data_IF_458727087457
#
_entry.id   IF_458727087457
#
_cell.length_a   1.000
_cell.length_b   1.000
_cell.length_c   1.000
_cell.angle_alpha   90.00
_cell.angle_beta   90.00
_cell.angle_gamma   90.00
#
_symmetry.space_group_name_H-M   'P 1'
#
loop_
_entity.id
_entity.type
_entity.pdbx_description
1 polymer ?
#
# COMPACT_ATOMS: atom_id res chain seq x y z
N UNK A 1 17.48 1.57 18.31
CA UNK A 1 17.17 0.63 16.86
C UNK A 1 15.16 1.62 16.15
N UNK A 2 14.57 1.60 16.95
CA UNK A 2 13.27 2.82 16.68
C UNK A 2 13.85 3.97 16.47
N UNK A 3 14.32 4.93 17.31
CA UNK A 3 15.05 6.04 17.02
C UNK A 3 15.82 6.30 15.98
N UNK A 4 17.00 5.29 15.42
CA UNK A 4 17.40 5.46 14.20
C UNK A 4 16.47 5.00 13.00
N UNK A 5 15.29 5.06 13.00
CA UNK A 5 14.75 4.64 11.62
C UNK A 5 14.32 6.08 11.91
N UNK A 6 13.57 6.96 13.07
CA UNK A 6 13.03 7.90 12.85
C UNK A 6 13.64 8.93 12.31
N UNK A 7 14.98 8.75 12.93
CA UNK A 7 15.67 10.23 12.33
C UNK A 7 16.10 10.33 11.19
N UNK A 8 16.18 8.98 10.43
CA UNK A 8 15.94 9.23 8.66
C UNK A 8 15.05 9.92 8.01
N UNK A 9 13.52 9.95 9.03
CA UNK A 9 12.99 10.90 7.83
C UNK A 9 12.84 12.59 8.46
N UNK A 10 13.47 12.64 9.44
CA UNK A 10 13.74 13.91 9.20
C UNK A 10 14.58 15.01 8.22
N UNK A 11 14.31 16.18 7.83
CA UNK A 11 15.49 16.61 6.94
C UNK A 11 17.06 16.45 7.61
N UNK A 12 17.73 16.36 6.94
CA UNK A 12 19.19 16.48 7.09
C UNK A 12 19.97 17.08 7.30
N UNK A 13 18.67 18.72 7.49
CA UNK A 13 19.12 19.79 8.15
C UNK A 13 18.98 19.82 9.64
N UNK A 14 18.24 18.76 9.76
CA UNK A 14 17.58 18.61 11.63
C UNK A 14 18.24 17.66 12.09
N UNK A 15 18.91 16.56 11.55
CA UNK A 15 19.51 15.50 12.01
C UNK A 15 20.40 15.67 12.78
N UNK A 16 21.34 16.42 12.94
CA UNK A 16 22.28 16.65 13.50
C UNK A 16 22.02 17.70 14.77
N UNK A 17 21.47 18.17 15.07
CA UNK A 17 20.72 19.27 15.82
C UNK A 17 19.47 18.29 16.98
N UNK A 18 19.00 17.14 16.17
CA UNK A 18 18.42 16.26 17.05
C UNK A 18 19.05 15.70 18.16
N UNK A 19 20.26 14.63 17.66
CA UNK A 19 21.13 13.95 18.02
C UNK A 19 22.48 15.00 19.01
N UNK A 20 22.99 16.05 18.52
CA UNK A 20 23.13 17.03 19.26
C UNK A 20 22.00 17.43 20.74
N UNK A 21 21.21 17.54 20.72
CA UNK A 21 19.99 17.62 22.10
C UNK A 21 19.97 16.43 22.35
N UNK A 22 20.11 15.00 22.23
CA UNK A 22 19.36 13.86 22.69
C UNK A 22 21.08 13.43 23.69
N UNK A 23 22.11 14.31 22.85
CA UNK A 23 23.32 13.82 23.56
C UNK A 23 24.00 14.66 24.50
N UNK A 24 23.10 16.15 24.80
CA UNK A 24 23.24 16.40 25.63
C UNK A 24 21.55 16.66 27.31
N UNK A 25 20.61 15.31 27.03
CA UNK A 25 19.76 15.55 27.52
C UNK A 25 20.75 14.07 29.08
N UNK A 26 20.85 15.04 29.87
CA UNK A 26 21.70 14.40 31.40
C UNK A 26 20.67 13.93 32.08
N UNK A 27 19.17 14.49 32.46
CA UNK A 27 18.24 13.64 33.07
C UNK A 27 17.01 14.03 32.74
N UNK A 28 15.98 12.91 32.23
CA UNK A 28 14.62 14.15 31.54
C UNK A 28 13.61 13.32 32.58
N UNK A 29 13.29 14.67 33.23
CA UNK A 29 12.07 14.39 34.36
C UNK A 29 11.00 13.61 33.98
N UNK A 30 10.31 12.75 34.81
CA UNK A 30 9.00 11.43 34.33
C UNK A 30 7.98 12.49 34.32
N UNK A 31 7.93 13.60 34.54
CA UNK A 31 6.60 14.41 34.56
C UNK A 31 6.56 15.38 33.14
N UNK A 32 8.12 15.31 32.32
CA UNK A 32 7.79 16.00 31.35
C UNK A 32 7.89 14.85 30.18
N UNK A 33 7.74 13.42 30.32
CA UNK A 33 7.83 12.67 29.63
C UNK A 33 6.23 12.51 30.05
N UNK A 34 5.63 12.12 30.76
CA UNK A 34 4.39 11.99 30.78
C UNK A 34 3.48 12.97 30.11
N UNK A 35 3.80 14.63 30.25
CA UNK A 35 3.23 16.11 29.38
C UNK A 35 3.36 15.51 27.84
N UNK A 36 4.83 15.07 27.50
CA UNK A 36 4.92 14.72 26.29
C UNK A 36 3.77 14.10 25.21
N UNK A 37 3.52 12.88 26.02
CA UNK A 37 2.73 11.49 25.61
C UNK A 37 1.51 12.54 25.95
N UNK A 38 0.64 13.28 26.72
CA UNK A 38 -0.43 13.76 26.42
C UNK A 38 -0.83 14.49 25.94
N UNK A 39 0.63 15.16 25.39
CA UNK A 39 0.39 16.00 24.24
C UNK A 39 0.35 15.28 22.46
N UNK A 40 0.99 14.42 22.24
CA UNK A 40 1.04 13.64 21.46
C UNK A 40 -0.62 12.89 21.24
N UNK A 41 -0.64 12.25 22.30
CA UNK A 41 -2.08 12.06 22.32
C UNK A 41 -3.09 12.38 21.70
N UNK A 42 -3.10 14.31 22.19
CA UNK A 42 -4.33 15.26 22.04
C UNK A 42 -3.91 15.72 20.30
N UNK A 43 -2.39 15.87 19.85
CA UNK A 43 -2.55 15.85 18.56
C UNK A 43 -2.67 14.60 17.61
N UNK A 44 -2.54 13.40 18.00
CA UNK A 44 -3.46 12.82 17.49
C UNK A 44 -4.35 12.31 17.27
N UNK A 45 -5.42 12.57 18.65
CA UNK A 45 -6.94 12.66 18.63
C UNK A 45 -7.49 13.95 17.85
N UNK A 46 -6.71 14.94 17.72
CA UNK A 46 -7.25 16.05 16.90
C UNK A 46 -6.86 16.03 15.35
N UNK A 47 -6.12 14.91 14.93
CA UNK A 47 -5.65 14.55 13.34
C UNK A 47 -6.53 13.22 13.09
N UNK A 48 -7.26 12.69 14.05
CA UNK A 48 -8.36 11.93 14.06
C UNK A 48 -9.86 12.26 13.93
N UNK A 49 -10.41 13.30 14.69
CA UNK A 49 -11.63 13.77 14.35
C UNK A 49 -11.19 14.74 12.76
N UNK A 50 -10.65 14.78 12.31
CA UNK A 50 -10.64 15.62 10.80
C UNK A 50 -10.67 14.53 9.96
N UNK A 51 -9.36 12.98 10.37
CA UNK A 51 -9.53 11.98 9.62
C UNK A 51 -11.07 10.78 9.51
N UNK A 52 -11.94 10.77 8.19
CA UNK A 52 -12.65 9.99 8.26
C UNK A 52 -12.56 8.45 8.61
N UNK A 53 -13.05 7.93 9.69
CA UNK A 53 -13.19 6.06 9.94
C UNK A 53 -12.45 5.43 8.16
N UNK A 54 -12.86 5.74 6.87
CA UNK A 54 -12.61 5.09 6.11
C UNK A 54 -11.11 5.08 5.80
N UNK A 55 -10.27 6.35 6.35
CA UNK A 55 -9.06 6.41 6.47
C UNK A 55 -8.14 5.60 7.06
N UNK A 56 -8.72 5.39 8.17
CA UNK A 56 -7.55 4.68 8.98
C UNK A 56 -7.47 2.78 8.32
N UNK A 57 -8.83 2.35 8.24
CA UNK A 57 -9.12 1.31 7.72
C UNK A 57 -7.94 1.10 6.40
N UNK A 58 -8.35 2.05 5.61
CA UNK A 58 -7.02 2.06 4.33
C UNK A 58 -5.59 2.21 4.58
N UNK A 59 -5.55 2.95 5.58
CA UNK A 59 -3.83 2.45 6.11
C UNK A 59 -4.02 1.69 6.67
N UNK A 60 -4.67 0.71 7.15
CA UNK A 60 -4.53 -0.50 7.98
C UNK A 60 -4.39 -1.71 6.70
N UNK A 61 -5.01 -1.60 5.48
CA UNK A 61 -5.00 -2.27 4.58
C UNK A 61 -3.55 -2.29 4.14
N UNK A 62 -3.13 -0.69 3.56
CA UNK A 62 -1.64 -0.61 2.88
C UNK A 62 -0.75 -0.95 3.91
N UNK A 63 -0.66 -1.16 5.20
CA UNK A 63 0.13 -1.90 5.66
C UNK A 63 0.12 -3.18 5.96
N UNK A 64 -0.87 -4.32 6.24
CA UNK A 64 -0.80 -5.60 6.20
C UNK A 64 -0.56 -6.16 4.78
N UNK A 65 -1.15 -4.81 3.20
CA UNK A 65 -0.57 -5.55 2.06
C UNK A 65 1.08 -5.73 2.17
N UNK A 66 1.70 -5.05 2.78
CA UNK A 66 3.66 -4.67 2.63
C UNK A 66 3.86 -5.25 3.89
N UNK A 67 3.30 -6.04 4.46
CA UNK A 67 3.91 -6.81 5.55
C UNK A 67 4.14 -8.23 4.41
N UNK A 68 5.74 -8.67 4.96
CA UNK A 68 6.09 -9.72 3.56
C UNK A 68 5.62 -11.08 3.87
N UNK A 69 5.04 -11.96 5.11
CA UNK A 69 4.68 -12.93 6.25
C UNK A 69 3.60 -12.46 7.25
N UNK A 70 3.35 -13.63 7.59
CA UNK A 70 2.12 -13.60 8.80
C UNK A 70 1.03 -12.91 7.92
N UNK A 71 0.89 -12.18 6.98
CA UNK A 71 -0.21 -11.34 7.16
C UNK A 71 -1.85 -12.59 7.61
N UNK A 72 -2.01 -13.68 6.84
CA UNK A 72 -2.93 -13.82 7.52
C UNK A 72 -3.28 -14.68 9.36
N UNK A 73 -2.19 -14.93 9.30
CA UNK A 73 -2.16 -14.45 11.20
C UNK A 73 -2.34 -13.71 11.45
N UNK A 74 -2.15 -12.15 10.93
CA UNK A 74 -2.37 -11.27 12.22
C UNK A 74 -3.94 -10.71 11.75
N UNK A 75 -4.61 -11.63 10.72
CA UNK A 75 -6.08 -10.75 10.35
C UNK A 75 -6.73 -12.08 10.51
N UNK A 76 -6.55 -13.42 11.21
CA UNK A 76 -6.96 -14.57 12.08
C UNK A 76 -6.88 -13.80 13.87
N UNK A 77 -5.94 -13.00 13.96
CA UNK A 77 -5.50 -12.54 15.02
C UNK A 77 -6.70 -10.96 15.68
N UNK A 78 -6.93 -10.38 14.64
CA UNK A 78 -7.46 -9.00 14.45
C UNK A 78 -8.92 -9.81 14.41
N UNK A 79 -9.35 -10.63 13.77
CA UNK A 79 -10.55 -11.03 13.58
C UNK A 79 -11.64 -11.73 15.38
N UNK A 80 -10.71 -11.92 16.11
CA UNK A 80 -10.89 -12.54 17.46
C UNK A 80 -11.12 -11.28 18.20
N UNK A 81 -10.81 -10.24 18.13
CA UNK A 81 -11.44 -8.90 18.59
C UNK A 81 -12.46 -8.26 18.16
N UNK A 82 -12.29 -8.06 16.74
CA UNK A 82 -13.00 -7.25 15.70
C UNK A 82 -13.61 -7.74 14.42
N UNK A 83 -14.57 -8.79 14.47
CA UNK A 83 -14.51 -9.36 12.81
C UNK A 83 -15.26 -8.53 11.43
N UNK A 84 -15.94 -7.37 11.80
CA UNK A 84 -16.55 -6.29 10.98
C UNK A 84 -15.17 -5.38 10.71
N UNK A 85 -14.43 -5.02 11.80
CA UNK A 85 -12.91 -4.23 11.25
C UNK A 85 -12.29 -5.47 10.10
N UNK A 86 -12.17 -6.36 10.55
CA UNK A 86 -11.20 -7.60 9.66
C UNK A 86 -12.02 -7.47 8.05
N UNK A 87 -13.53 -7.63 8.12
CA UNK A 87 -13.84 -7.49 6.99
C UNK A 87 -14.09 -6.42 5.81
N UNK A 88 -14.61 -5.08 6.94
CA UNK A 88 -13.97 -3.93 5.81
C UNK A 88 -12.21 -3.65 5.37
N UNK A 89 -11.43 -4.52 6.17
CA UNK A 89 -10.19 -4.63 6.20
C UNK A 89 -9.77 -5.07 5.05
N UNK A 90 -10.66 -6.58 4.96
CA UNK A 90 -9.70 -7.21 3.81
C UNK A 90 -10.66 -6.76 2.39
N UNK A 91 -11.70 -5.55 2.48
CA UNK A 91 -12.18 -5.19 1.29
C UNK A 91 -11.45 -3.87 0.70
N UNK A 92 -10.40 -3.52 1.60
CA UNK A 92 -9.60 -2.03 1.15
C UNK A 92 -8.21 -2.88 0.74
N UNK A 93 -7.76 -4.27 1.39
CA UNK A 93 -6.83 -4.77 0.77
C UNK A 93 -6.70 -4.90 -0.63
N UNK A 94 -7.79 -4.98 -1.51
CA UNK A 94 -8.23 -5.54 -2.78
C UNK A 94 -7.12 -3.86 -3.47
N UNK A 95 -6.12 -3.37 -3.24
CA UNK A 95 -5.53 -2.68 -3.86
C UNK A 95 -4.89 -3.10 -5.13
N UNK A 96 -4.63 -2.02 -5.55
CA UNK A 96 -3.98 -1.71 -7.34
C UNK A 96 -2.57 -3.27 -6.55
N UNK A 97 -2.06 -2.82 -5.55
CA UNK A 97 -0.48 -2.88 -5.79
C UNK A 97 -0.73 -4.53 -5.43
N UNK A 98 -2.31 -5.38 -4.84
CA UNK A 98 -1.69 -6.59 -5.06
C UNK A 98 -1.93 -7.14 -6.49
N UNK A 99 -1.92 -6.49 -7.10
CA UNK A 99 -1.33 -7.47 -8.50
C UNK A 99 -0.49 -7.61 -8.76
N UNK A 100 1.14 -7.57 -8.16
CA UNK A 100 2.50 -7.63 -7.84
C UNK A 100 2.30 -9.42 -7.46
N UNK A 101 1.72 -9.29 -6.81
CA UNK A 101 1.52 -11.06 -6.28
C UNK A 101 0.79 -11.89 -7.02
N UNK A 102 -0.03 -11.58 -8.04
CA UNK A 102 -0.73 -12.26 -8.64
C UNK A 102 -0.13 -13.37 -9.51
N UNK A 103 -0.62 -14.77 -9.97
CA UNK A 103 0.32 -15.35 -10.32
C UNK A 103 -0.27 -15.06 -11.98
N UNK A 104 0.68 -15.74 -12.84
CA UNK A 104 0.91 -15.52 -14.49
C UNK A 104 -0.56 -15.67 -14.84
N UNK A 105 -1.25 -16.21 -14.75
CA UNK A 105 -2.62 -17.21 -15.34
C UNK A 105 -3.73 -16.02 -14.97
N UNK A 106 -3.82 -15.73 -13.92
CA UNK A 106 -4.66 -14.50 -13.35
C UNK A 106 -4.02 -13.28 -14.10
N UNK A 107 -2.65 -12.81 -14.58
CA UNK A 107 -2.28 -11.54 -14.75
C UNK A 107 -2.95 -11.37 -16.37
N UNK A 108 -2.28 -12.78 -17.07
CA UNK A 108 -2.96 -12.77 -18.29
C UNK A 108 -4.46 -12.88 -18.72
N UNK A 109 -4.97 -13.32 -17.61
CA UNK A 109 -6.42 -12.94 -17.56
C UNK A 109 -7.16 -12.02 -17.92
N UNK A 110 -6.44 -10.84 -16.97
CA UNK A 110 -6.48 -9.45 -16.48
C UNK A 110 -6.56 -8.85 -17.73
N UNK A 111 -4.94 -9.29 -18.74
CA UNK A 111 -4.57 -8.52 -19.60
C UNK A 111 -5.34 -8.35 -20.99
N UNK A 112 -6.43 -9.70 -21.15
CA UNK A 112 -7.63 -10.12 -21.96
C UNK A 112 -8.22 -9.06 -22.32
N UNK A 113 -8.81 -8.89 -20.35
CA UNK A 113 -9.92 -8.39 -20.15
C UNK A 113 -9.86 -6.58 -20.47
N UNK A 114 -8.86 -6.08 -19.77
CA UNK A 114 -8.65 -4.95 -19.82
C UNK A 114 -7.80 -4.03 -20.55
N UNK A 115 -8.47 -2.72 -21.62
CA UNK A 115 -7.76 -2.35 -22.73
C UNK A 115 -6.23 -1.97 -21.93
N UNK A 116 -4.89 -1.76 -23.11
CA UNK A 116 -4.12 -1.46 -22.95
C UNK A 116 -3.78 0.19 -22.53
N UNK A 117 -4.67 1.13 -22.74
CA UNK A 117 -4.61 2.07 -22.27
C UNK A 117 -4.89 2.27 -21.24
N UNK A 118 -6.06 1.73 -20.33
CA UNK A 118 -6.22 1.41 -19.04
C UNK A 118 -4.93 1.35 -17.73
N UNK A 119 -4.12 -0.15 -18.65
CA UNK A 119 -3.08 -0.01 -18.37
C UNK A 119 -1.72 0.57 -18.24
N UNK A 120 -1.89 1.37 -19.09
CA UNK A 120 -0.98 2.67 -19.69
C UNK A 120 -1.10 3.95 -18.81
N UNK A 121 -2.37 3.92 -17.98
CA UNK A 121 -2.70 5.26 -17.28
C UNK A 121 -2.37 4.35 -15.78
N UNK A 122 -2.54 3.34 -15.21
CA UNK A 122 -2.59 3.24 -14.17
C UNK A 122 -1.76 2.68 -13.68
N UNK A 123 -0.42 1.79 -14.32
CA UNK A 123 0.93 1.96 -14.48
C UNK A 123 1.73 2.84 -14.05
N UNK A 124 1.19 4.41 -14.22
CA UNK A 124 2.16 5.73 -14.19
C UNK A 124 2.10 5.61 -12.66
N UNK A 125 3.71 5.70 -12.46
CA UNK A 125 4.17 6.29 -10.62
C UNK A 125 3.87 5.11 -9.86
N UNK A 126 3.67 3.66 -10.82
CA UNK A 126 3.83 2.42 -9.97
C UNK A 126 4.87 2.14 -9.02
N UNK A 127 4.64 1.25 -8.24
CA UNK A 127 6.21 1.33 -7.80
C UNK A 127 7.18 -0.11 -8.74
N UNK A 128 8.08 -0.30 -8.97
CA UNK A 128 8.98 -0.76 -10.08
C UNK A 128 8.80 -2.69 -9.62
N UNK A 129 7.94 -3.28 -8.68
CA UNK A 129 7.81 -4.58 -8.00
C UNK A 129 6.58 -4.90 -9.43
N UNK A 130 5.48 -4.16 -9.39
CA UNK A 130 4.27 -4.05 -9.74
C UNK A 130 4.30 -4.12 -11.28
N UNK A 131 5.00 -3.05 -11.42
CA UNK A 131 5.44 -3.37 -13.06
C UNK A 131 5.83 -4.08 -13.28
N UNK A 132 7.25 -4.84 -12.79
CA UNK A 132 7.74 -5.68 -13.27
C UNK A 132 7.12 -7.43 -13.60
N UNK A 133 6.12 -7.32 -12.42
CA UNK A 133 5.16 -8.23 -12.21
C UNK A 133 4.02 -8.09 -13.50
N UNK A 134 3.52 -7.29 -14.02
CA UNK A 134 2.69 -7.41 -14.55
C UNK A 134 3.23 -7.42 -16.69
N UNK A 135 5.29 -7.01 -16.36
CA UNK A 135 5.48 -7.04 -17.69
C UNK A 135 6.12 -8.50 -18.00
N UNK A 136 6.72 -9.13 -16.96
CA UNK A 136 6.88 -10.17 -17.13
C UNK A 136 5.73 -11.45 -17.44
N UNK A 137 4.49 -11.25 -17.32
CA UNK A 137 3.60 -12.10 -18.29
C UNK A 137 3.14 -11.46 -19.65
N UNK A 138 3.51 -10.20 -20.05
CA UNK A 138 3.36 -9.83 -21.42
C UNK A 138 4.18 -10.43 -22.36
N UNK A 139 3.77 -10.72 -23.53
CA UNK A 139 4.31 -10.22 -24.46
C UNK A 139 5.37 -9.66 -24.78
N UNK A 140 6.58 -9.39 -25.77
CA UNK A 140 7.44 -8.43 -25.79
C UNK A 140 6.96 -6.96 -26.22
N UNK A 141 6.24 -7.84 -27.78
CA UNK A 141 5.10 -6.73 -28.63
C UNK A 141 4.14 -6.00 -27.26
N UNK A 142 3.83 -6.95 -26.54
CA UNK A 142 2.73 -6.44 -25.87
C UNK A 142 3.46 -4.71 -25.05
N UNK A 143 4.37 -5.29 -24.29
CA UNK A 143 5.31 -4.26 -23.63
C UNK A 143 5.80 -2.83 -24.22
N UNK A 144 6.09 -3.62 -25.24
CA UNK A 144 6.30 -2.24 -26.39
C UNK A 144 5.46 -1.28 -26.60
N UNK A 145 4.37 -1.73 -26.55
CA UNK A 145 3.21 -1.18 -27.47
C UNK A 145 2.35 -0.52 -25.55
N UNK A 146 2.47 -1.04 -24.55
CA UNK A 146 2.44 -0.45 -23.41
C UNK A 146 3.46 0.67 -23.28
N UNK A 147 4.75 0.51 -23.39
CA UNK A 147 6.05 1.58 -23.01
C UNK A 147 5.33 2.60 -24.09
N UNK A 148 5.28 2.51 -25.53
CA UNK A 148 4.76 3.83 -26.07
C UNK A 148 3.50 4.33 -26.07
N UNK A 149 2.99 3.82 -25.40
CA UNK A 149 1.19 4.32 -25.08
C UNK A 149 1.19 5.32 -24.12
N UNK A 150 2.26 4.31 -22.69
CA UNK A 150 2.39 5.45 -21.54
C UNK A 150 3.60 6.69 -21.92
N UNK A 151 4.29 6.45 -23.07
CA UNK A 151 5.34 7.70 -23.09
C UNK A 151 4.15 8.51 -23.91
N UNK A 152 3.36 8.35 -25.01
CA UNK A 152 2.27 9.30 -25.25
C UNK A 152 1.41 10.10 -24.70
N UNK A 153 1.28 9.47 -23.60
CA UNK A 153 0.12 10.12 -22.49
C UNK A 153 0.56 11.64 -21.96
N UNK A 154 1.81 11.38 -21.72
CA UNK A 154 2.03 12.64 -20.85
C UNK A 154 2.30 12.96 -19.67
N UNK A 155 1.70 13.95 -19.18
CA UNK A 155 1.04 14.21 -17.67
C UNK A 155 -0.05 14.03 -17.60
N UNK A 156 -0.56 13.10 -16.60
CA UNK A 156 -1.85 12.77 -16.46
C UNK A 156 -1.93 12.73 -15.09
N UNK A 157 -3.20 13.76 -14.29
CA UNK A 157 -3.64 13.61 -13.03
C UNK A 157 -3.60 12.40 -12.66
N UNK A 158 -3.28 12.86 -11.11
CA UNK A 158 -3.35 11.79 -9.72
C UNK A 158 -4.74 11.31 -9.90
N UNK A 159 -5.88 12.06 -9.49
CA UNK A 159 -7.36 11.69 -9.87
C UNK A 159 -7.64 10.31 -10.61
N UNK A 160 -7.12 10.85 -12.11
CA UNK A 160 -7.31 9.90 -13.01
C UNK A 160 -6.98 8.18 -13.06
N UNK A 161 -5.26 8.10 -13.06
CA UNK A 161 -4.87 7.39 -12.53
C UNK A 161 -5.29 6.52 -11.23
N UNK A 162 -6.12 6.60 -10.32
CA UNK A 162 -6.75 6.16 -9.24
C UNK A 162 -7.96 5.85 -9.45
N UNK A 163 -8.88 6.85 -10.49
CA UNK A 163 -10.18 6.24 -11.22
C UNK A 163 -10.21 4.75 -11.55
N UNK A 164 -8.57 4.88 -13.18
CA UNK A 164 -8.77 4.02 -13.99
C UNK A 164 -8.02 2.64 -12.71
N UNK A 165 -7.63 2.92 -11.77
CA UNK A 165 -7.25 2.02 -10.87
C UNK A 165 -8.07 1.27 -10.04
N UNK A 166 -9.41 2.19 -9.94
CA UNK A 166 -10.24 1.41 -9.26
C UNK A 166 -11.09 0.53 -9.94
N UNK A 167 -11.17 0.97 -11.11
CA UNK A 167 -12.16 0.41 -12.30
C UNK A 167 -11.33 -0.89 -12.97
N UNK A 168 -10.06 -1.09 -12.94
CA UNK A 168 -9.26 -2.39 -12.94
C UNK A 168 -9.42 -3.10 -11.88
N UNK A 169 -9.78 -2.63 -10.28
CA UNK A 169 -9.92 -3.69 -9.19
C UNK A 169 -11.09 -4.42 -9.15
N UNK A 170 -12.23 -3.05 -9.87
CA UNK A 170 -13.06 -3.79 -9.63
C UNK A 170 -13.45 -4.92 -10.56
N UNK A 171 -12.75 -5.07 -11.68
CA UNK A 171 -12.95 -5.66 -13.00
C UNK A 171 -11.91 -6.97 -11.93
N UNK A 172 -10.97 -6.77 -11.16
CA UNK A 172 -10.76 -8.15 -10.67
C UNK A 172 -11.25 -9.04 -9.66
N UNK A 173 -12.32 -7.61 -8.92
CA UNK A 173 -13.09 -8.49 -8.11
C UNK A 173 -14.10 -8.93 -8.54
N UNK A 174 -14.99 -8.60 -9.99
CA UNK A 174 -15.90 -9.51 -10.59
C UNK A 174 -15.46 -10.94 -11.26
N UNK A 175 -14.37 -10.35 -11.95
CA UNK A 175 -13.70 -12.35 -12.24
C UNK A 175 -13.25 -13.07 -11.20
N UNK A 176 -13.06 -12.47 -9.95
CA UNK A 176 -13.15 -13.32 -8.89
C UNK A 176 -14.05 -13.99 -8.03
N UNK A 177 -15.29 -13.18 -8.15
CA UNK A 177 -16.60 -13.72 -7.94
C UNK A 177 -17.14 -14.85 -8.69
N UNK A 178 -17.02 -14.15 -10.24
CA UNK A 178 -17.32 -15.15 -11.21
C UNK A 178 -16.78 -16.26 -11.31
N UNK A 179 -15.58 -16.33 -10.28
CA UNK A 179 -14.58 -17.57 -10.57
C UNK A 179 -13.57 -17.92 -11.23
N UNK A 180 -13.43 -16.74 -12.58
CA UNK A 180 -12.36 -17.07 -13.74
C UNK A 180 -11.12 -16.64 -12.94
N UNK A 181 -10.81 -16.15 -12.16
CA UNK A 181 -9.60 -16.05 -11.49
C UNK A 181 -9.36 -16.12 -9.66
N UNK A 182 -8.18 -16.96 -9.69
CA UNK A 182 -8.36 -16.57 -7.95
C UNK A 182 -7.14 -15.32 -7.87
N UNK A 183 -7.87 -15.06 -6.62
CA UNK A 183 -7.24 -13.61 -6.40
C UNK A 183 -6.04 -14.04 -4.75
N UNK A 184 -4.90 -13.94 -4.85
CA UNK A 184 -4.07 -13.78 -3.93
C UNK A 184 -3.85 -12.59 -3.41
N UNK A 185 -4.53 -12.63 -2.06
CA UNK A 185 -4.26 -11.43 -1.50
C UNK A 185 -3.39 -11.41 0.03
N UNK A 186 -2.55 -12.36 -0.15
CA UNK A 186 -1.22 -12.53 0.68
C UNK A 186 0.07 -13.16 -0.24
N UNK A 187 0.98 -12.27 0.25
CA UNK A 187 2.53 -13.13 -0.54
C UNK A 187 2.43 -14.75 0.09
N UNK A 188 2.33 -15.54 -0.76
CA UNK A 188 2.76 -16.87 -0.31
C UNK A 188 4.50 -17.14 0.51
N UNK A 189 3.89 -17.67 1.77
CA UNK A 189 5.50 -18.26 2.22
C UNK A 189 5.93 -19.34 1.22
N UNK A 190 7.54 -18.63 0.82
CA UNK A 190 8.34 -19.49 0.25
C UNK A 190 9.24 -20.03 1.09
N UNK A 191 8.72 -20.75 1.84
CA UNK A 191 9.91 -22.16 2.68
C UNK A 191 11.32 -22.20 1.48
N UNK A 192 12.48 -21.69 1.97
CA UNK A 192 13.74 -22.48 1.77
C UNK A 192 14.40 -23.21 2.06
#
# INVERSE_FOLDING_TARGET
EVAAGILTYLPEERQDEVVYRIAKLDDVNRDVIDELDRLIERGVAVLSEHGSKVTGIKHAANIVNRIPSNQQILLDQLRERDEEVVDELKDEMYEFFILSRQNTATLQRLMDEIPIEDWAVALKGTETVLRQSIFNVMPKRQVQLLQSTTARLGPVPVSRIEQVRKEIMSSVRSLAEDGEIQVQLFAEQTVE
#
